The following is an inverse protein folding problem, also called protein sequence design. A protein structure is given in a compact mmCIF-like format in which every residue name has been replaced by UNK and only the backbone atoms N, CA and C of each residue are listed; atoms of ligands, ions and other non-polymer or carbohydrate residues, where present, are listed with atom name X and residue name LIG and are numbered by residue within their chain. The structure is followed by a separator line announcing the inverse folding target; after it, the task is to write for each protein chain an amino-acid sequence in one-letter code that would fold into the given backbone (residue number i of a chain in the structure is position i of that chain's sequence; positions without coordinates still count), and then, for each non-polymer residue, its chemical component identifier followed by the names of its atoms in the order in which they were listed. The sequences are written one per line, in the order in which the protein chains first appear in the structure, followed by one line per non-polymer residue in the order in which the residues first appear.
data_IF_628729803816
#
_entry.id   IF_628729803816
#
_cell.length_a   1.000
_cell.length_b   1.000
_cell.length_c   1.000
_cell.angle_alpha   90.00
_cell.angle_beta   90.00
_cell.angle_gamma   90.00
#
_symmetry.space_group_name_H-M   'P 1'
#
loop_
_entity.id
_entity.type
_entity.pdbx_description
1 polymer ?
#
# COMPACT_ATOMS: atom_id res chain seq x y z
N UNK A 1 -22.40 82.96 25.72
CA UNK A 1 -21.85 82.25 26.58
C UNK A 1 -21.44 80.37 25.92
N UNK A 2 -20.81 80.39 25.34
CA UNK A 2 -20.50 78.98 24.94
C UNK A 2 -20.04 78.04 25.66
N UNK A 3 -20.75 76.63 25.48
CA UNK A 3 -20.43 75.39 25.96
C UNK A 3 -19.49 75.29 25.32
N UNK A 4 -17.98 74.65 25.40
CA UNK A 4 -16.67 74.37 24.62
C UNK A 4 -16.92 72.48 25.12
N UNK A 5 -16.01 72.55 23.04
CA UNK A 5 -15.90 70.80 22.47
C UNK A 5 -15.48 70.21 24.16
N UNK A 6 -15.73 68.81 23.95
CA UNK A 6 -15.14 68.03 25.34
C UNK A 6 -14.51 66.59 24.32
N UNK A 7 -13.49 65.77 23.79
CA UNK A 7 -13.35 64.69 22.97
C UNK A 7 -14.36 63.71 23.00
N UNK A 8 -14.41 63.30 21.56
CA UNK A 8 -14.16 61.85 21.69
C UNK A 8 -12.90 60.94 22.64
N UNK A 9 -13.50 60.14 23.19
CA UNK A 9 -12.50 59.18 23.75
C UNK A 9 -12.63 58.05 22.55
N UNK A 10 -11.38 58.38 21.87
CA UNK A 10 -10.59 57.06 21.19
C UNK A 10 -9.86 55.65 21.83
N UNK A 11 -11.71 54.95 22.13
CA UNK A 11 -11.02 53.43 22.53
C UNK A 11 -10.85 53.01 21.21
N UNK A 12 -9.63 52.12 20.89
CA UNK A 12 -8.64 51.15 20.17
C UNK A 12 -9.41 49.84 20.68
N UNK A 13 -10.47 49.77 20.10
CA UNK A 13 -11.16 48.11 20.61
C UNK A 13 -10.50 47.63 18.78
N UNK A 14 -9.40 46.58 19.09
CA UNK A 14 -8.90 45.64 18.51
C UNK A 14 -10.28 43.89 17.80
N UNK A 15 -10.58 44.09 16.96
CA UNK A 15 -10.93 42.72 16.27
C UNK A 15 -10.16 42.27 15.86
N UNK A 16 -10.34 40.61 16.31
CA UNK A 16 -9.68 39.47 15.76
C UNK A 16 -11.00 39.30 14.34
N UNK A 17 -10.30 38.61 13.40
CA UNK A 17 -11.28 37.95 12.36
C UNK A 17 -12.19 37.38 12.32
N UNK A 18 -12.45 36.38 13.83
CA UNK A 18 -13.47 35.83 13.96
C UNK A 18 -14.46 36.72 14.60
N UNK A 19 -14.28 37.89 14.89
CA UNK A 19 -15.90 38.93 15.67
C UNK A 19 -15.56 38.62 16.83
N UNK A 20 -14.28 38.34 17.79
CA UNK A 20 -14.45 38.64 19.39
C UNK A 20 -13.91 39.95 19.08
N UNK A 21 -14.80 40.91 20.32
CA UNK A 21 -14.08 41.79 21.04
C UNK A 21 -13.34 41.58 21.96
N UNK A 22 -11.93 41.72 22.57
CA UNK A 22 -10.91 41.59 23.64
C UNK A 22 -11.60 43.02 24.16
N UNK A 23 -11.59 42.96 25.48
CA UNK A 23 -11.53 44.10 26.48
C UNK A 23 -10.10 44.14 26.72
N UNK A 24 -9.59 45.42 27.48
CA UNK A 24 -8.41 45.83 27.59
C UNK A 24 -8.08 45.06 28.62
N UNK A 25 -8.50 44.37 29.47
CA UNK A 25 -8.07 43.33 30.64
C UNK A 25 -7.96 42.11 29.85
N UNK A 26 -8.50 42.03 29.13
CA UNK A 26 -8.22 40.31 28.27
C UNK A 26 -7.08 40.09 27.59
N UNK A 27 -6.66 41.41 27.50
CA UNK A 27 -5.23 41.63 26.72
C UNK A 27 -4.15 41.85 27.65
N UNK A 28 -4.28 42.41 28.39
CA UNK A 28 -3.39 42.52 29.12
C UNK A 28 -3.16 41.15 30.46
N UNK A 29 -4.52 40.94 30.65
CA UNK A 29 -4.02 38.92 31.36
C UNK A 29 -3.54 37.95 30.30
N UNK A 30 -3.89 37.92 28.97
CA UNK A 30 -3.13 37.19 28.27
C UNK A 30 -1.63 37.62 27.84
N UNK A 31 -1.25 39.03 27.60
CA UNK A 31 -0.19 39.00 27.61
C UNK A 31 0.89 39.00 28.92
N UNK A 32 -0.01 38.81 30.01
CA UNK A 32 0.92 38.71 31.59
C UNK A 32 1.44 37.04 31.34
N UNK A 33 0.40 36.09 31.18
CA UNK A 33 0.74 34.64 31.22
C UNK A 33 1.41 34.26 30.34
N UNK A 34 2.07 34.62 28.86
CA UNK A 34 2.85 34.54 27.43
C UNK A 34 3.79 35.34 27.72
N UNK A 35 4.32 36.20 28.65
CA UNK A 35 5.44 36.96 28.35
C UNK A 35 6.63 37.01 29.47
N UNK A 36 5.72 37.13 31.08
CA UNK A 36 6.43 37.51 31.42
C UNK A 36 6.92 39.18 31.54
N UNK A 37 6.16 39.86 31.26
CA UNK A 37 6.32 41.33 31.69
C UNK A 37 6.00 41.99 32.51
N UNK A 38 6.44 42.56 33.41
CA UNK A 38 6.02 43.18 34.68
C UNK A 38 5.83 44.28 34.09
N UNK A 39 5.40 45.00 33.05
CA UNK A 39 5.81 46.84 32.73
C UNK A 39 5.57 46.72 31.68
N UNK A 40 4.38 47.45 31.00
CA UNK A 40 3.97 47.91 29.64
C UNK A 40 4.75 49.42 29.36
N UNK A 41 5.64 49.50 28.51
CA UNK A 41 6.03 50.60 28.03
C UNK A 41 5.18 50.96 26.67
N UNK A 42 4.85 52.30 26.74
CA UNK A 42 4.33 52.71 25.04
C UNK A 42 5.04 52.78 23.51
N UNK A 43 6.12 52.22 23.85
CA UNK A 43 6.65 51.99 23.01
C UNK A 43 6.60 50.74 22.10
N UNK A 44 5.71 49.87 22.39
CA UNK A 44 5.64 48.08 21.99
C UNK A 44 5.14 48.16 20.79
N UNK A 45 4.64 49.43 19.94
CA UNK A 45 4.29 49.15 18.66
C UNK A 45 4.96 48.11 17.69
N UNK A 46 6.19 48.31 17.74
CA UNK A 46 7.17 47.38 16.79
C UNK A 46 7.57 45.86 17.30
N UNK A 47 7.02 45.67 18.65
CA UNK A 47 7.10 44.73 18.98
C UNK A 47 6.14 43.30 18.78
N UNK A 48 5.03 44.11 18.87
CA UNK A 48 3.62 43.26 18.48
C UNK A 48 3.57 42.71 17.00
N UNK A 49 3.89 43.74 16.03
CA UNK A 49 3.92 43.45 14.52
C UNK A 49 4.59 42.26 14.29
N UNK A 50 5.93 42.46 15.33
CA UNK A 50 7.03 41.16 15.04
C UNK A 50 6.84 39.83 15.45
N UNK A 51 5.86 40.01 16.34
CA UNK A 51 5.27 38.70 17.01
C UNK A 51 4.15 37.98 15.93
N UNK A 52 3.11 38.89 15.68
CA UNK A 52 2.25 38.09 14.31
C UNK A 52 2.91 37.43 13.49
N UNK A 53 3.94 38.19 12.75
CA UNK A 53 4.71 37.66 11.42
C UNK A 53 5.59 36.33 12.52
N UNK A 54 5.81 35.91 13.23
CA UNK A 54 6.56 34.60 13.81
C UNK A 54 5.21 33.84 14.34
N UNK A 55 3.96 34.44 14.95
CA UNK A 55 3.33 33.28 15.20
C UNK A 55 2.51 32.92 13.84
N UNK A 56 2.18 34.02 12.94
CA UNK A 56 2.03 33.28 11.27
C UNK A 56 2.91 32.35 10.72
N UNK A 57 4.11 32.19 10.89
CA UNK A 57 4.88 31.57 10.18
C UNK A 57 5.18 30.44 10.87
N UNK A 58 4.50 30.11 11.72
CA UNK A 58 4.57 28.47 12.91
C UNK A 58 3.44 28.39 12.37
N UNK A 59 2.05 28.85 12.16
CA UNK A 59 1.11 28.14 11.76
C UNK A 59 1.46 27.34 10.31
N UNK A 60 1.87 28.26 9.61
CA UNK A 60 2.30 27.92 7.82
C UNK A 60 2.85 26.59 7.70
N UNK A 61 3.87 26.53 8.86
CA UNK A 61 5.10 25.78 8.44
C UNK A 61 4.74 24.05 9.54
N UNK A 62 3.83 24.17 10.67
CA UNK A 62 2.52 23.34 11.31
C UNK A 62 1.75 22.49 10.26
N UNK A 63 0.66 23.67 9.63
CA UNK A 63 -0.08 23.18 8.21
C UNK A 63 0.18 22.55 7.05
N UNK A 64 1.81 22.59 6.67
CA UNK A 64 2.45 22.16 5.37
C UNK A 64 2.83 20.78 6.34
N UNK A 65 3.84 20.84 7.12
CA UNK A 65 3.95 19.24 7.45
C UNK A 65 2.86 18.15 7.97
N UNK A 66 1.80 18.86 8.52
CA UNK A 66 0.72 18.05 8.68
C UNK A 66 -0.18 17.72 7.49
N UNK A 67 -0.32 18.44 6.00
CA UNK A 67 -0.66 18.22 4.77
C UNK A 67 0.35 17.12 4.35
N UNK A 68 1.72 17.51 4.30
CA UNK A 68 2.45 16.10 3.94
C UNK A 68 2.69 14.66 4.26
N UNK A 69 2.59 14.85 5.58
CA UNK A 69 2.36 13.53 6.57
C UNK A 69 0.73 12.53 6.27
N UNK A 70 -0.39 13.69 6.01
CA UNK A 70 -1.70 13.06 5.37
C UNK A 70 -1.26 12.34 4.12
N UNK A 71 -0.38 13.32 3.03
CA UNK A 71 -0.03 12.58 1.71
C UNK A 71 0.87 11.17 1.75
N UNK A 72 1.51 11.23 2.77
CA UNK A 72 2.38 10.42 2.76
C UNK A 72 1.45 8.87 3.24
N UNK A 73 0.94 9.48 4.03
CA UNK A 73 0.31 8.19 5.17
C UNK A 73 -1.33 7.95 3.92
N UNK A 74 -1.35 8.60 2.67
CA UNK A 74 -2.64 7.73 2.01
C UNK A 74 -1.44 7.09 0.93
N UNK A 75 -0.36 7.58 0.28
CA UNK A 75 0.10 6.69 -0.42
C UNK A 75 0.81 5.21 0.18
N UNK A 76 1.50 5.58 1.67
CA UNK A 76 1.67 4.12 2.28
C UNK A 76 0.78 3.12 2.17
N UNK A 77 -0.59 3.36 2.29
CA UNK A 77 -1.63 2.40 1.98
C UNK A 77 -2.01 1.83 0.65
N UNK A 78 -1.56 3.14 -0.07
CA UNK A 78 -1.74 2.05 -1.77
C UNK A 78 -0.60 1.37 -2.09
N UNK A 79 0.89 1.65 -1.53
CA UNK A 79 1.84 0.85 -1.46
C UNK A 79 1.83 -0.25 -0.90
N UNK A 80 0.93 -0.86 0.74
CA UNK A 80 0.94 -1.53 1.22
C UNK A 80 0.04 -2.45 0.35
N UNK A 81 -1.62 -1.74 -0.29
CA UNK A 81 -2.36 -2.85 -1.13
C UNK A 81 -1.92 -3.44 -2.48
N UNK A 82 -1.22 -2.54 -3.01
CA UNK A 82 -0.03 -3.14 -4.22
C UNK A 82 0.99 -4.29 -4.07
N UNK A 83 1.84 -4.16 -2.80
CA UNK A 83 2.47 -5.41 -2.46
C UNK A 83 1.69 -6.43 -1.53
N UNK A 84 0.52 -6.07 -1.12
CA UNK A 84 -0.18 -7.57 -0.85
C UNK A 84 -0.63 -8.83 -1.86
N UNK A 85 -1.31 -7.33 -2.87
CA UNK A 85 -1.57 -8.30 -4.42
C UNK A 85 -0.73 -9.25 -5.03
N UNK A 86 0.32 -8.35 -5.36
CA UNK A 86 1.92 -8.85 -5.97
C UNK A 86 1.92 -10.20 -5.15
N UNK A 87 2.25 -10.13 -3.77
CA UNK A 87 2.53 -11.35 -3.17
C UNK A 87 1.32 -12.17 -2.86
N UNK A 88 -0.18 -12.40 -2.94
CA UNK A 88 -0.75 -12.99 -3.33
C UNK A 88 -0.62 -14.05 -4.79
N UNK A 89 -1.12 -12.44 -5.65
CA UNK A 89 -0.75 -13.21 -7.18
C UNK A 89 0.64 -14.49 -7.49
N UNK A 90 1.86 -13.90 -6.78
CA UNK A 90 3.12 -15.10 -6.89
C UNK A 90 2.48 -16.28 -5.90
N UNK A 91 1.98 -16.29 -4.64
CA UNK A 91 1.69 -17.38 -4.35
C UNK A 91 0.36 -18.39 -5.06
N UNK A 92 -0.43 -17.43 -5.88
CA UNK A 92 -1.72 -18.00 -6.87
C UNK A 92 -0.25 -18.60 -7.88
N UNK A 93 0.48 -18.38 -8.52
CA UNK A 93 1.16 -18.65 -9.59
C UNK A 93 2.20 -19.92 -9.03
N UNK A 94 2.22 -20.07 -7.44
CA UNK A 94 3.19 -21.14 -7.40
C UNK A 94 2.44 -22.40 -7.13
N UNK A 95 1.36 -21.83 -6.94
CA UNK A 95 0.29 -23.17 -6.80
C UNK A 95 -0.30 -24.01 -7.63
N UNK A 96 -0.63 -22.70 -8.67
CA UNK A 96 -1.65 -23.05 -10.04
C UNK A 96 -0.76 -23.12 -11.09
N UNK A 97 -0.82 -23.67 -12.05
CA UNK A 97 -0.12 -24.01 -13.77
C UNK A 97 -0.96 -24.28 -14.53
N UNK A 98 -0.59 -24.68 -16.28
CA UNK A 98 -1.20 -25.02 -16.87
C UNK A 98 -0.39 -26.12 -17.66
N UNK A 99 -1.72 -27.27 -17.85
CA UNK A 99 -0.81 -28.36 -18.36
C UNK A 99 -1.45 -28.75 -19.64
N UNK A 100 -0.29 -29.22 -20.92
CA UNK A 100 -0.91 -29.45 -22.13
C UNK A 100 -1.22 -30.86 -22.19
N UNK A 101 -2.50 -30.89 -22.70
CA UNK A 101 -3.37 -32.11 -22.94
C UNK A 101 -3.28 -32.88 -24.15
N UNK A 102 -2.77 -33.89 -24.75
CA UNK A 102 -3.28 -34.08 -26.16
C UNK A 102 -4.52 -34.99 -26.13
N UNK A 103 -5.58 -34.32 -27.01
CA UNK A 103 -6.81 -35.30 -27.18
C UNK A 103 -6.78 -35.73 -28.33
N UNK A 104 -7.61 -36.86 -28.68
CA UNK A 104 -7.41 -37.87 -30.17
C UNK A 104 -7.64 -36.54 -31.25
N UNK A 105 -7.46 -37.39 -32.27
CA UNK A 105 -7.41 -36.24 -33.47
C UNK A 105 -8.95 -35.83 -33.85
N UNK A 106 -9.68 -36.01 -32.69
CA UNK A 106 -11.21 -35.38 -33.33
C UNK A 106 -11.48 -34.05 -32.13
N UNK A 107 -10.86 -33.82 -30.82
CA UNK A 107 -11.11 -32.93 -30.02
C UNK A 107 -9.28 -31.65 -30.39
N UNK A 108 -8.21 -32.68 -30.57
CA UNK A 108 -7.20 -31.60 -30.40
C UNK A 108 -6.79 -31.19 -29.40
N UNK A 109 -5.39 -30.69 -29.34
CA UNK A 109 -4.87 -30.31 -28.18
C UNK A 109 -5.41 -29.15 -27.24
N UNK A 110 -5.41 -28.88 -25.96
CA UNK A 110 -5.78 -28.30 -25.25
C UNK A 110 -4.93 -28.14 -24.08
N UNK A 111 -5.38 -27.03 -23.16
CA UNK A 111 -4.77 -26.32 -22.05
C UNK A 111 -5.05 -26.43 -20.66
N UNK A 112 -5.16 -27.46 -19.72
CA UNK A 112 -5.91 -27.74 -18.91
C UNK A 112 -5.56 -26.87 -17.76
N UNK A 113 -5.79 -26.27 -16.56
CA UNK A 113 -5.70 -25.78 -15.33
C UNK A 113 -5.10 -27.27 -14.66
N UNK A 114 -3.81 -26.81 -13.82
CA UNK A 114 -3.51 -27.82 -12.91
C UNK A 114 -3.18 -27.32 -11.37
N UNK A 115 -3.48 -27.82 -10.83
CA UNK A 115 -2.80 -27.36 -8.93
C UNK A 115 -1.36 -27.98 -8.85
N UNK A 116 -0.57 -27.70 -8.49
CA UNK A 116 0.52 -27.92 -7.98
C UNK A 116 0.51 -28.24 -6.41
N UNK A 117 0.89 -29.69 -6.26
CA UNK A 117 1.72 -30.08 -4.92
C UNK A 117 2.65 -29.42 -4.28
N UNK A 118 3.71 -29.67 -4.99
CA UNK A 118 4.98 -29.12 -4.79
C UNK A 118 4.92 -27.39 -5.49
N UNK A 119 5.29 -26.18 -4.58
CA UNK A 119 5.23 -24.86 -5.41
C UNK A 119 6.55 -24.93 -6.33
N UNK A 120 6.35 -24.49 -7.31
CA UNK A 120 6.99 -24.10 -8.57
C UNK A 120 6.84 -22.57 -9.41
N UNK A 121 7.29 -21.71 -9.86
CA UNK A 121 7.18 -20.32 -10.27
C UNK A 121 7.16 -21.07 -11.93
N UNK A 122 7.37 -22.23 -12.83
CA UNK A 122 6.91 -22.53 -14.14
C UNK A 122 5.10 -22.89 -14.00
N UNK A 123 5.03 -21.93 -15.09
CA UNK A 123 3.32 -21.88 -15.42
C UNK A 123 3.10 -23.33 -16.07
N UNK A 124 3.67 -23.34 -17.01
CA UNK A 124 3.00 -24.61 -18.47
C UNK A 124 4.05 -25.80 -18.13
N UNK A 125 3.38 -26.98 -18.26
CA UNK A 125 3.60 -28.09 -17.73
C UNK A 125 3.47 -29.08 -18.85
N UNK A 126 4.29 -30.08 -18.91
CA UNK A 126 3.83 -31.47 -20.67
C UNK A 126 4.09 -32.97 -19.53
N UNK A 127 3.34 -33.69 -19.80
CA UNK A 127 3.63 -35.00 -19.40
C UNK A 127 4.91 -35.65 -20.33
N UNK A 128 6.15 -35.56 -19.82
CA UNK A 128 7.52 -35.81 -20.35
C UNK A 128 7.20 -37.69 -21.34
N UNK A 129 6.55 -38.34 -20.39
CA UNK A 129 5.94 -40.12 -20.60
C UNK A 129 4.86 -39.76 -21.85
N UNK A 130 4.07 -38.58 -22.46
CA UNK A 130 3.38 -38.75 -23.47
C UNK A 130 4.23 -38.25 -24.52
N UNK A 131 2.99 -39.55 -26.01
CA UNK A 131 4.31 -39.51 -26.28
C UNK A 131 3.06 -39.43 -27.95
N UNK A 132 2.22 -39.21 -28.87
CA UNK A 132 1.01 -38.81 -29.72
C UNK A 132 -0.06 -40.01 -29.04
N UNK A 133 -0.30 -39.52 -27.56
CA UNK A 133 -1.65 -39.85 -26.69
C UNK A 133 -1.21 -41.32 -26.56
N UNK A 134 0.19 -41.86 -26.53
CA UNK A 134 0.23 -42.85 -25.81
C UNK A 134 1.19 -42.89 -24.32
N UNK A 135 1.38 -43.52 -23.50
CA UNK A 135 1.89 -43.54 -22.43
C UNK A 135 3.01 -44.37 -22.49
N UNK A 136 4.66 -43.75 -22.64
CA UNK A 136 5.60 -44.06 -22.70
C UNK A 136 5.88 -44.98 -21.25
N UNK A 137 6.64 -46.33 -21.45
CA UNK A 137 6.88 -46.47 -20.04
C UNK A 137 8.19 -46.05 -19.34
N UNK A 138 8.55 -45.91 -18.42
CA UNK A 138 9.32 -45.10 -17.51
C UNK A 138 10.74 -45.49 -17.90
N UNK A 139 11.15 -46.81 -18.18
CA UNK A 139 12.05 -47.69 -18.24
C UNK A 139 12.61 -47.29 -19.57
N UNK A 140 11.83 -47.01 -20.73
CA UNK A 140 12.02 -46.59 -21.77
C UNK A 140 12.60 -45.04 -21.85
N UNK A 141 12.09 -44.32 -21.80
CA UNK A 141 12.19 -42.91 -21.50
C UNK A 141 13.73 -42.96 -21.30
N UNK A 142 14.30 -41.44 -22.03
CA UNK A 142 15.72 -41.08 -21.99
C UNK A 142 15.98 -40.84 -20.60
N UNK A 143 17.27 -40.86 -20.05
CA UNK A 143 17.46 -40.75 -18.34
C UNK A 143 17.20 -39.03 -18.32
N UNK A 144 16.95 -38.21 -19.11
CA UNK A 144 16.57 -36.63 -18.39
C UNK A 144 15.34 -36.83 -18.55
N UNK A 145 14.49 -37.34 -19.35
CA UNK A 145 13.54 -37.23 -19.28
C UNK A 145 12.21 -38.34 -18.30
N UNK A 146 13.32 -39.25 -17.69
CA UNK A 146 12.99 -39.77 -16.52
C UNK A 146 13.07 -39.04 -15.26
N UNK A 147 14.47 -38.02 -14.90
CA UNK A 147 14.31 -36.94 -14.15
C UNK A 147 12.77 -36.00 -14.27
N UNK A 148 12.97 -35.30 -15.65
CA UNK A 148 11.67 -34.96 -15.84
C UNK A 148 10.28 -35.06 -15.60
N UNK A 149 10.10 -36.42 -15.73
CA UNK A 149 9.02 -37.27 -14.96
C UNK A 149 8.57 -37.05 -13.53
N UNK A 150 9.92 -37.49 -13.04
CA UNK A 150 10.27 -37.70 -11.30
C UNK A 150 9.75 -36.17 -10.61
N UNK A 151 10.66 -35.16 -11.43
CA UNK A 151 9.62 -33.76 -11.01
C UNK A 151 8.06 -33.46 -11.07
N UNK A 152 7.97 -33.59 -12.50
CA UNK A 152 6.39 -33.88 -13.25
C UNK A 152 5.31 -35.01 -12.27
N UNK A 153 5.72 -35.55 -11.69
CA UNK A 153 5.02 -36.73 -10.89
C UNK A 153 4.64 -36.25 -9.45
N UNK A 154 6.12 -35.56 -8.59
CA UNK A 154 5.95 -34.78 -7.41
C UNK A 154 5.38 -33.07 -7.25
N UNK A 155 5.06 -32.81 -8.60
CA UNK A 155 4.72 -31.53 -8.96
C UNK A 155 3.04 -31.59 -9.75
N UNK A 156 2.72 -32.69 -10.12
CA UNK A 156 1.25 -32.71 -10.16
C UNK A 156 0.79 -33.44 -9.20
N UNK A 157 1.08 -34.47 -8.74
CA UNK A 157 0.62 -35.60 -7.57
C UNK A 157 0.92 -35.23 -6.43
N UNK A 158 2.04 -34.96 -6.20
CA UNK A 158 3.23 -35.15 -4.75
C UNK A 158 3.30 -36.40 -4.78
N UNK A 159 3.77 -37.27 -5.41
CA UNK A 159 4.05 -38.52 -5.77
C UNK A 159 6.05 -38.68 -5.80
N UNK A 160 6.29 -38.81 -5.42
CA UNK A 160 8.18 -39.57 -5.42
C UNK A 160 8.23 -41.27 -5.67
N UNK A 161 6.64 -41.92 -5.68
CA UNK A 161 6.67 -43.07 -6.26
C UNK A 161 6.72 -43.32 -7.90
N UNK A 162 7.58 -43.86 -8.60
CA UNK A 162 6.60 -43.81 -9.78
C UNK A 162 5.85 -44.71 -10.14
N UNK A 163 5.94 -45.91 -10.32
CA UNK A 163 4.62 -46.73 -10.06
C UNK A 163 3.66 -46.16 -9.86
N UNK A 164 3.36 -46.06 -8.67
CA UNK A 164 2.03 -45.32 -8.22
C UNK A 164 1.95 -43.83 -8.92
N UNK A 165 2.96 -43.09 -9.28
CA UNK A 165 2.40 -41.79 -10.27
C UNK A 165 1.85 -42.28 -11.83
N UNK A 166 2.31 -43.63 -12.38
CA UNK A 166 1.78 -43.86 -13.36
C UNK A 166 0.77 -44.26 -13.37
N UNK A 167 0.35 -44.76 -12.75
CA UNK A 167 -0.77 -45.60 -12.34
C UNK A 167 -1.93 -44.29 -11.75
N UNK A 168 -1.51 -43.29 -11.45
CA UNK A 168 -2.80 -42.15 -11.29
C UNK A 168 -2.20 -41.45 -12.76
N UNK A 169 -1.15 -41.46 -13.76
CA UNK A 169 -1.67 -40.83 -14.87
C UNK A 169 -2.37 -41.34 -15.88
N UNK A 170 -2.40 -42.65 -16.18
CA UNK A 170 -3.06 -43.66 -16.32
C UNK A 170 -4.48 -43.28 -16.56
N UNK A 171 -5.11 -43.12 -15.17
CA UNK A 171 -6.26 -42.85 -14.78
C UNK A 171 -7.03 -41.98 -15.15
N UNK A 172 -6.24 -41.24 -15.29
CA UNK A 172 -6.81 -39.69 -15.82
C UNK A 172 -6.86 -39.48 -17.24
N UNK A 173 -6.36 -40.75 -18.39
CA UNK A 173 -6.92 -40.68 -19.49
C UNK A 173 -7.56 -41.08 -20.00
N UNK A 174 -8.73 -41.24 -19.43
CA UNK A 174 -9.91 -42.40 -19.11
C UNK A 174 -11.02 -41.22 -19.35
#
# INVERSE_FOLDING_TARGET
MTPTNAALLNKRTCQNSGGYEYTEADIQWTASKLFDIDSWSSDSSHLVLRQEARLSGYQHDHYSAAEKRAEVGRSMKWIKRGFLAVAIFLLFRAFVGSEYVANDHEIGSDWEPLLKHRPTFRYEFRNPAERNLELVPFDKLLPDEQMQLRDYCEIRFGLKNIPQCCVRMDAQMI
#
